data_IF_085301368826
#
_entry.id   IF_085301368826
#
_cell.length_a   1.000
_cell.length_b   1.000
_cell.length_c   1.000
_cell.angle_alpha   90.00
_cell.angle_beta   90.00
_cell.angle_gamma   90.00
#
_symmetry.space_group_name_H-M   'P 1'
#
loop_
_entity.id
_entity.type
_entity.pdbx_description
1 polymer ?
#
# COMPACT_ATOMS: atom_id res chain seq x y z
N UNK A 1 9.33 13.77 16.50
CA UNK A 1 8.19 13.41 16.12
C UNK A 1 7.80 12.03 16.19
N UNK A 2 6.56 11.01 15.73
CA UNK A 2 7.00 9.57 15.64
C UNK A 2 7.40 9.17 14.65
N UNK A 3 7.72 7.94 15.01
CA UNK A 3 8.48 7.45 13.78
C UNK A 3 6.90 6.78 12.88
N UNK A 4 7.45 6.76 11.25
CA UNK A 4 6.50 6.10 10.89
C UNK A 4 7.13 5.02 9.67
N UNK A 5 6.78 3.83 9.66
CA UNK A 5 7.10 2.97 9.08
C UNK A 5 5.88 3.05 7.52
N UNK A 6 6.20 3.69 6.38
CA UNK A 6 5.58 3.72 5.33
C UNK A 6 5.86 2.31 4.49
N UNK A 7 4.53 1.56 4.14
CA UNK A 7 4.77 0.44 3.85
C UNK A 7 4.69 0.54 2.52
N UNK A 8 4.16 1.48 1.98
CA UNK A 8 4.59 1.57 0.11
C UNK A 8 6.18 1.97 -0.07
N UNK A 9 6.60 2.43 0.40
CA UNK A 9 8.31 2.79 0.41
C UNK A 9 8.74 1.94 0.86
N UNK A 10 8.71 0.79 1.87
CA UNK A 10 9.11 -0.18 2.04
C UNK A 10 8.90 -1.45 0.96
N UNK A 11 8.30 -1.57 0.31
CA UNK A 11 7.91 -2.41 -0.71
C UNK A 11 8.27 -1.74 -1.96
N UNK A 12 8.71 -0.52 -2.01
CA UNK A 12 9.31 0.18 -2.94
C UNK A 12 11.17 -0.11 -3.24
N UNK A 13 11.66 -0.38 -1.83
CA UNK A 13 12.97 -0.37 -1.38
C UNK A 13 13.51 -1.69 -1.36
N UNK A 14 12.42 -2.49 -1.06
CA UNK A 14 12.20 -4.40 -1.40
C UNK A 14 12.38 -4.94 -2.90
N UNK A 15 11.52 -3.58 -3.67
CA UNK A 15 11.85 -4.30 -4.98
C UNK A 15 13.16 -3.92 -5.93
N UNK A 16 14.20 -3.02 -5.30
CA UNK A 16 15.24 -2.00 -5.54
C UNK A 16 16.16 -3.32 -5.85
N UNK A 17 17.28 -3.20 -6.63
CA UNK A 17 18.10 -4.04 -7.34
C UNK A 17 18.73 -4.60 -6.21
N UNK A 18 18.44 -6.17 -6.24
CA UNK A 18 19.24 -7.02 -4.57
C UNK A 18 18.72 -6.86 -3.49
N UNK A 19 16.98 -6.32 -3.61
CA UNK A 19 16.38 -6.24 -2.57
C UNK A 19 15.76 -7.99 -2.71
N UNK A 20 15.27 -8.36 -1.58
CA UNK A 20 14.55 -9.24 -1.12
C UNK A 20 12.94 -10.01 -2.55
N UNK A 21 12.11 -9.24 -2.57
CA UNK A 21 10.78 -8.83 -3.63
C UNK A 21 11.82 -8.92 -5.19
N UNK A 22 13.01 -8.05 -5.28
CA UNK A 22 13.46 -8.23 -6.80
C UNK A 22 13.85 -9.45 -6.83
N UNK A 23 14.46 -9.85 -5.92
CA UNK A 23 14.66 -11.73 -6.33
C UNK A 23 13.71 -12.31 -6.82
N UNK A 24 12.68 -12.44 -5.51
CA UNK A 24 11.37 -13.23 -5.89
C UNK A 24 10.80 -13.46 -7.20
N UNK A 25 10.93 -11.78 -7.18
CA UNK A 25 10.25 -11.47 -8.73
C UNK A 25 10.80 -12.22 -9.88
N UNK A 26 12.19 -11.90 -10.04
CA UNK A 26 13.26 -12.10 -10.97
C UNK A 26 12.84 -13.82 -11.34
N UNK A 27 13.27 -14.69 -9.95
CA UNK A 27 12.97 -16.09 -9.74
C UNK A 27 11.19 -16.56 -10.71
N UNK A 28 10.74 -15.45 -10.48
CA UNK A 28 9.28 -16.04 -11.05
C UNK A 28 9.02 -15.65 -12.02
N UNK A 29 9.60 -14.68 -12.67
CA UNK A 29 9.14 -13.96 -14.35
C UNK A 29 10.49 -13.98 -14.95
N UNK A 30 11.35 -14.03 -14.16
CA UNK A 30 12.90 -14.01 -15.36
C UNK A 30 13.53 -12.73 -15.78
N UNK A 31 14.45 -12.89 -16.21
CA UNK A 31 14.87 -11.30 -16.42
C UNK A 31 14.48 -10.18 -17.58
N UNK A 32 13.09 -11.12 -18.00
CA UNK A 32 12.16 -10.13 -18.95
C UNK A 32 11.66 -9.02 -18.25
N UNK A 33 11.31 -9.21 -17.12
CA UNK A 33 10.50 -7.53 -16.42
C UNK A 33 12.18 -7.02 -16.06
N UNK A 34 13.49 -6.76 -16.30
CA UNK A 34 14.54 -5.69 -16.40
C UNK A 34 14.74 -5.21 -17.49
N UNK A 35 14.85 -3.81 -17.13
CA UNK A 35 15.74 -2.56 -17.83
C UNK A 35 16.85 -3.20 -18.03
N UNK A 36 17.68 -2.36 -19.09
CA UNK A 36 18.67 -2.57 -19.32
C UNK A 36 20.20 -2.43 -18.13
N UNK A 37 19.97 -1.25 -17.14
CA UNK A 37 20.52 -0.95 -16.18
C UNK A 37 20.27 -2.42 -14.85
N UNK A 38 19.58 -3.17 -15.04
CA UNK A 38 19.08 -4.38 -14.15
C UNK A 38 18.17 -3.82 -12.84
N UNK A 39 17.36 -2.95 -13.41
CA UNK A 39 16.44 -2.29 -12.67
C UNK A 39 15.11 -2.91 -13.03
N UNK A 40 14.10 -2.80 -12.01
CA UNK A 40 13.18 -3.78 -12.60
C UNK A 40 11.99 -2.77 -13.13
N UNK A 41 11.81 -2.75 -14.87
CA UNK A 41 10.73 -2.53 -15.68
C UNK A 41 9.75 -2.65 -15.11
N UNK A 42 8.89 -1.06 -14.11
CA UNK A 42 8.01 -1.29 -13.26
C UNK A 42 6.61 -1.14 -14.72
N UNK A 43 6.47 -0.16 -15.58
CA UNK A 43 5.16 -1.05 -16.28
C UNK A 43 5.08 -2.38 -16.40
N UNK A 44 6.16 -2.83 -17.17
CA UNK A 44 6.29 -4.34 -18.01
C UNK A 44 5.73 -5.42 -16.68
N UNK A 45 5.93 -4.98 -15.90
CA UNK A 45 6.16 -5.79 -14.54
C UNK A 45 4.29 -5.47 -14.01
N UNK A 46 4.01 -4.89 -14.30
CA UNK A 46 2.47 -4.18 -13.89
C UNK A 46 2.04 -4.52 -14.99
N UNK A 47 2.39 -4.83 -16.49
CA UNK A 47 1.51 -5.39 -17.25
C UNK A 47 1.12 -6.86 -17.27
N UNK A 48 2.58 -7.76 -16.71
CA UNK A 48 2.26 -9.31 -16.74
C UNK A 48 1.71 -9.37 -15.37
N UNK A 49 1.67 -9.06 -14.81
CA UNK A 49 1.03 -9.01 -13.50
C UNK A 49 -0.74 -8.63 -13.44
N UNK A 50 -1.05 -8.31 -14.44
CA UNK A 50 -2.40 -7.41 -14.38
C UNK A 50 -2.65 -8.21 -15.66
N UNK A 51 -2.15 -9.28 -16.75
CA UNK A 51 -2.74 -9.70 -17.82
C UNK A 51 -3.34 -10.54 -17.58
N UNK A 52 -3.79 -11.73 -16.32
CA UNK A 52 -4.73 -12.45 -15.72
C UNK A 52 -4.67 -12.52 -14.31
N UNK A 53 -5.84 -13.61 -13.75
CA UNK A 53 -6.55 -13.71 -12.83
C UNK A 53 -5.27 -14.62 -12.26
N UNK A 54 -4.90 -15.52 -12.26
CA UNK A 54 -3.79 -16.30 -11.96
C UNK A 54 -2.17 -15.66 -12.02
N UNK A 55 -1.94 -14.78 -12.83
CA UNK A 55 -0.74 -13.68 -12.55
C UNK A 55 -1.27 -13.20 -11.25
N UNK A 56 -2.25 -12.35 -11.13
CA UNK A 56 -2.29 -12.07 -10.10
C UNK A 56 -2.06 -12.37 -8.69
N UNK A 57 -2.99 -13.46 -9.01
CA UNK A 57 -2.98 -14.72 -7.59
C UNK A 57 -1.16 -14.93 -7.12
N UNK A 58 -0.49 -15.33 -7.85
CA UNK A 58 0.79 -15.91 -7.76
C UNK A 58 1.36 -14.63 -7.26
N UNK A 59 1.19 -13.39 -7.81
CA UNK A 59 1.83 -12.16 -7.26
C UNK A 59 1.46 -11.66 -6.16
N UNK A 60 0.23 -11.88 -5.81
CA UNK A 60 -0.15 -11.96 -4.21
C UNK A 60 0.39 -12.66 -3.41
N UNK A 61 0.32 -13.89 -3.58
CA UNK A 61 1.05 -15.20 -2.92
C UNK A 61 2.33 -14.68 -2.41
N UNK A 62 3.52 -14.42 -3.59
CA UNK A 62 4.61 -14.25 -3.68
C UNK A 62 5.22 -13.16 -2.79
N UNK A 63 4.07 -12.22 -3.50
CA UNK A 63 5.27 -10.66 -2.45
C UNK A 63 4.34 -10.81 -1.34
N UNK A 64 3.21 -10.84 -1.25
CA UNK A 64 1.81 -10.58 0.10
C UNK A 64 2.83 -11.47 1.69
N UNK A 65 3.34 -12.60 1.11
CA UNK A 65 3.90 -13.13 2.20
C UNK A 65 5.25 -12.48 2.35
N UNK A 66 6.34 -12.25 1.95
CA UNK A 66 7.12 -11.40 1.92
C UNK A 66 7.42 -9.98 2.61
N UNK A 67 6.42 -9.31 2.25
CA UNK A 67 6.18 -7.83 2.27
C UNK A 67 5.14 -7.90 4.04
N UNK A 68 4.68 -9.26 3.99
CA UNK A 68 3.88 -9.46 5.67
C UNK A 68 4.65 -9.58 6.32
N UNK A 69 5.79 -10.63 5.84
CA UNK A 69 7.29 -10.91 7.04
C UNK A 69 8.06 -9.52 7.20
N UNK A 70 8.68 -9.06 6.04
CA UNK A 70 9.67 -6.98 6.35
C UNK A 70 8.41 -6.54 7.30
N UNK A 71 7.39 -6.33 7.10
CA UNK A 71 6.53 -4.93 8.11
C UNK A 71 6.94 -5.83 9.33
N UNK A 72 6.36 -6.76 9.47
CA UNK A 72 6.32 -7.24 10.99
C UNK A 72 7.87 -7.11 11.60
N UNK A 73 8.70 -7.57 10.66
CA UNK A 73 10.15 -7.58 11.67
C UNK A 73 10.79 -5.69 11.55
N UNK A 74 10.14 -4.96 10.79
CA UNK A 74 10.65 -3.46 11.14
C UNK A 74 9.41 -3.72 12.15
N UNK A 75 8.17 -3.57 12.34
CA UNK A 75 7.32 -3.46 13.78
C UNK A 75 7.62 -3.89 14.43
N UNK A 76 8.11 -4.85 14.89
CA UNK A 76 8.78 -5.79 16.24
C UNK A 76 10.14 -5.17 16.22
N UNK A 77 11.18 -4.50 15.90
CA UNK A 77 12.26 -3.80 15.39
C UNK A 77 11.87 -2.48 16.29
N UNK A 78 10.95 -1.61 15.88
CA UNK A 78 10.81 -0.62 16.51
C UNK A 78 9.94 -0.64 17.67
N UNK A 79 9.00 -1.10 17.74
CA UNK A 79 8.53 -1.60 18.82
C UNK A 79 9.74 -1.74 20.39
N UNK A 80 10.88 -2.12 20.23
CA UNK A 80 12.04 -2.70 20.86
C UNK A 80 12.66 -1.11 21.47
N UNK A 81 12.42 -0.29 20.61
CA UNK A 81 13.14 1.35 20.58
C UNK A 81 12.09 2.35 20.62
N UNK A 82 11.06 2.04 20.50
CA UNK A 82 9.89 3.57 20.37
C UNK A 82 9.03 2.94 21.05
N UNK A 83 8.11 3.36 22.40
CA UNK A 83 7.12 3.22 22.87
C UNK A 83 5.82 3.83 22.29
N UNK A 84 5.81 4.36 20.73
CA UNK A 84 4.86 5.06 20.31
C UNK A 84 5.05 5.13 19.06
N UNK A 85 4.53 4.30 17.92
CA UNK A 85 5.37 4.86 16.06
C UNK A 85 3.74 4.38 15.69
N UNK A 86 3.76 4.86 13.98
CA UNK A 86 2.92 4.63 13.16
C UNK A 86 3.19 4.29 12.16
N UNK A 87 2.84 3.03 11.44
CA UNK A 87 2.69 2.20 10.23
C UNK A 87 1.36 2.97 9.52
N UNK A 88 1.92 3.42 7.96
CA UNK A 88 1.20 3.93 7.32
C UNK A 88 1.04 2.68 5.93
N UNK A 89 -0.22 1.96 6.08
CA UNK A 89 -0.49 0.99 5.28
C UNK A 89 -1.85 1.01 4.47
N UNK A 90 -1.87 1.39 3.18
CA UNK A 90 -2.97 1.54 2.29
C UNK A 90 -3.99 0.40 2.36
N UNK A 91 -4.07 -0.78 2.75
CA UNK A 91 -4.56 -2.19 2.53
C UNK A 91 -4.30 -2.83 3.42
N UNK A 92 -4.05 -1.82 5.02
CA UNK A 92 -4.36 -2.60 6.15
C UNK A 92 -5.59 -3.99 6.45
N UNK A 93 -6.55 -3.18 6.17
CA UNK A 93 -7.94 -3.96 6.75
C UNK A 93 -7.98 -5.35 5.47
N UNK A 94 -7.62 -5.01 4.14
CA UNK A 94 -8.21 -5.54 3.38
C UNK A 94 -7.12 -7.15 3.65
N UNK A 95 -5.67 -7.30 3.89
CA UNK A 95 -4.90 -7.78 4.28
C UNK A 95 -4.72 -8.56 5.43
N UNK A 96 -6.05 -8.45 6.10
CA UNK A 96 -6.12 -8.71 7.63
C UNK A 96 -5.02 -8.51 8.78
N UNK A 97 -4.43 -7.18 8.27
CA UNK A 97 -3.45 -6.82 9.74
C UNK A 97 -3.75 -5.97 11.15
N UNK A 98 -5.64 -6.20 10.93
CA UNK A 98 -5.95 -5.38 11.77
C UNK A 98 -5.24 -5.52 13.63
N UNK A 99 -5.58 -7.27 13.72
CA UNK A 99 -4.64 -7.74 15.26
C UNK A 99 -3.19 -7.34 15.37
N UNK A 100 -2.60 -6.71 14.35
CA UNK A 100 -1.11 -5.99 14.52
C UNK A 100 -0.89 -4.87 15.55
N UNK A 101 -2.28 -3.96 15.62
CA UNK A 101 -1.79 -2.73 15.79
C UNK A 101 -2.97 -2.54 17.44
N UNK A 102 -2.60 -1.93 18.13
CA UNK A 102 -2.84 -1.43 19.19
C UNK A 102 -4.29 -0.01 19.15
N UNK A 103 -4.52 0.58 18.46
CA UNK A 103 -5.24 1.52 17.46
C UNK A 103 -5.08 1.87 16.17
N UNK A 104 -5.96 1.51 15.33
CA UNK A 104 -6.21 1.90 13.66
C UNK A 104 -7.04 3.29 13.58
N UNK A 105 -6.22 4.16 13.27
CA UNK A 105 -6.13 6.00 12.57
C UNK A 105 -7.06 5.66 11.08
N UNK A 106 -7.87 6.09 11.00
CA UNK A 106 -8.81 6.18 9.73
C UNK A 106 -8.84 7.73 9.22
N UNK A 107 -8.01 7.86 8.13
CA UNK A 107 -8.16 8.96 7.83
C UNK A 107 -9.27 9.38 6.52
N UNK A 108 -10.23 9.57 7.03
CA UNK A 108 -11.54 9.86 5.85
C UNK A 108 -11.95 11.17 5.35
N UNK A 109 -12.32 10.77 3.96
CA UNK A 109 -12.70 11.86 3.05
C UNK A 109 -13.98 11.54 2.39
N UNK A 110 -15.22 12.05 2.53
CA UNK A 110 -16.29 11.70 1.54
C UNK A 110 -16.01 11.75 0.09
N UNK A 111 -17.04 11.24 -0.56
CA UNK A 111 -16.87 10.07 -1.80
C UNK A 111 -16.59 11.05 -2.94
N UNK A 112 -16.85 12.52 -2.51
CA UNK A 112 -16.71 13.36 -3.49
C UNK A 112 -15.44 14.31 -4.01
N UNK A 113 -14.96 14.75 -2.20
CA UNK A 113 -13.67 14.81 -1.88
C UNK A 113 -12.37 14.06 -2.33
N UNK A 114 -12.55 13.23 -2.17
CA UNK A 114 -12.17 11.59 -2.56
C UNK A 114 -11.63 11.84 -3.90
N UNK A 115 -12.91 11.72 -5.01
CA UNK A 115 -12.53 11.83 -6.66
C UNK A 115 -12.15 12.98 -6.88
N UNK A 116 -12.02 14.35 -6.49
CA UNK A 116 -11.76 15.49 -6.73
C UNK A 116 -9.93 15.80 -6.78
N UNK A 117 -9.53 15.14 -5.37
CA UNK A 117 -8.60 15.32 -4.63
C UNK A 117 -7.47 14.18 -5.80
N UNK A 118 -8.17 12.93 -6.34
CA UNK A 118 -7.69 12.07 -6.74
C UNK A 118 -7.67 12.37 -8.58
N UNK A 119 -8.54 12.99 -8.96
CA UNK A 119 -8.88 13.32 -10.41
C UNK A 119 -7.66 14.71 -10.52
N UNK A 120 -7.77 15.42 -9.16
CA UNK A 120 -6.44 16.70 -9.76
C UNK A 120 -4.40 16.16 -9.70
N UNK A 121 -4.72 14.99 -8.54
CA UNK A 121 -3.15 14.83 -8.28
C UNK A 121 -3.05 14.33 -9.63
N UNK A 122 -3.79 12.80 -9.88
CA UNK A 122 -3.28 12.11 -11.00
C UNK A 122 -3.77 12.26 -12.55
N UNK A 123 -4.13 13.39 -12.84
CA UNK A 123 -4.41 13.68 -13.99
C UNK A 123 -5.61 13.25 -14.58
N UNK A 124 -6.67 12.27 -14.14
CA UNK A 124 -7.74 11.13 -14.31
C UNK A 124 -8.79 11.69 -14.92
N UNK A 125 -9.29 11.09 -15.61
CA UNK A 125 -10.68 11.65 -15.73
C UNK A 125 -11.77 10.49 -14.61
N UNK A 126 -13.01 11.71 -14.48
CA UNK A 126 -13.95 11.08 -13.98
C UNK A 126 -14.10 9.17 -13.65
N UNK A 127 -14.46 8.72 -14.69
CA UNK A 127 -14.21 7.66 -14.44
C UNK A 127 -13.98 6.63 -14.16
N UNK A 128 -12.12 6.97 -14.75
CA UNK A 128 -10.78 7.02 -13.57
C UNK A 128 -10.69 6.33 -12.44
N UNK A 129 -10.77 7.67 -11.94
CA UNK A 129 -11.24 7.71 -10.46
C UNK A 129 -12.39 7.16 -9.55
N UNK A 130 -13.39 6.86 -10.38
CA UNK A 130 -14.49 6.36 -9.69
C UNK A 130 -14.15 4.67 -10.10
N UNK A 131 -13.92 4.33 -10.84
CA UNK A 131 -12.70 2.96 -10.89
C UNK A 131 -12.50 2.37 -9.74
N UNK A 132 -11.10 3.19 -10.04
CA UNK A 132 -10.06 3.21 -9.08
C UNK A 132 -10.71 3.42 -7.11
N UNK A 133 -11.79 4.04 -7.18
CA UNK A 133 -12.59 4.30 -5.40
C UNK A 133 -13.12 3.06 -5.45
N UNK A 134 -13.83 2.18 -6.33
CA UNK A 134 -14.32 1.23 -6.50
C UNK A 134 -13.77 0.15 -6.24
N UNK A 135 -12.60 0.24 -6.51
CA UNK A 135 -11.45 -1.01 -6.35
C UNK A 135 -10.87 -1.11 -5.09
N UNK A 136 -11.43 -0.26 -4.17
CA UNK A 136 -10.68 -0.35 -3.08
C UNK A 136 -12.00 -1.20 -1.98
N UNK A 137 -12.12 -1.32 -0.64
CA UNK A 137 -13.04 -1.53 0.67
C UNK A 137 -13.53 -0.02 0.75
N UNK A 138 -14.90 0.07 0.77
CA UNK A 138 -15.68 1.16 0.93
C UNK A 138 -15.36 1.57 2.61
N UNK A 139 -15.63 3.07 2.38
CA UNK A 139 -15.11 3.68 3.90
C UNK A 139 -16.01 3.42 4.60
N UNK A 140 -17.20 3.32 4.49
CA UNK A 140 -17.89 2.49 5.23
C UNK A 140 -17.96 1.20 5.97
N UNK A 141 -17.15 -0.22 5.04
CA UNK A 141 -16.68 -1.09 5.49
C UNK A 141 -15.82 -0.97 6.42
N UNK A 142 -14.74 0.07 6.18
CA UNK A 142 -13.73 0.79 7.11
C UNK A 142 -13.70 1.08 8.46
N UNK A 143 -14.71 1.86 8.82
CA UNK A 143 -15.49 2.56 9.92
C UNK A 143 -15.17 1.64 10.96
N UNK A 144 -15.88 0.58 11.07
CA UNK A 144 -16.23 -0.34 11.87
C UNK A 144 -14.32 -1.05 12.84
N UNK A 145 -13.84 -0.56 11.66
CA UNK A 145 -11.64 -1.04 12.20
C UNK A 145 -11.20 -0.32 12.80
N UNK A 146 -11.78 1.20 12.67
CA UNK A 146 -11.21 2.07 13.36
C UNK A 146 -11.35 2.43 14.62
N UNK A 147 -9.86 2.94 15.36
CA UNK A 147 -10.10 3.16 16.55
C UNK A 147 -10.40 4.78 16.81
N UNK A 148 -9.89 5.39 15.79
CA UNK A 148 -9.74 6.93 15.50
C UNK A 148 -10.36 7.03 14.54
N UNK A 149 -11.41 8.35 13.83
CA UNK A 149 -11.85 8.17 12.39
C UNK A 149 -11.04 10.02 12.65
N UNK A 150 -10.33 10.06 11.75
CA UNK A 150 -9.76 11.75 10.97
C UNK A 150 -10.96 12.24 10.23
N UNK A 151 -11.55 13.15 10.34
CA UNK A 151 -12.23 14.15 8.91
C UNK A 151 -11.03 14.89 8.28
N UNK A 152 -10.98 14.39 6.92
CA UNK A 152 -9.92 15.44 6.38
C UNK A 152 -10.36 15.94 4.78
N UNK A 153 -12.02 15.99 4.79
CA UNK A 153 -12.73 16.87 3.89
C UNK A 153 -12.17 18.36 3.93
N UNK A 154 -11.42 18.75 4.80
CA UNK A 154 -10.85 20.40 4.93
C UNK A 154 -9.51 20.47 4.36
N UNK A 155 -8.78 21.98 4.94
CA UNK A 155 -7.56 22.24 4.09
C UNK A 155 -6.63 20.73 5.53
N UNK A 156 -5.41 21.54 5.04
CA UNK A 156 -4.30 20.48 6.30
C UNK A 156 -4.20 21.65 7.60
N UNK A 157 -4.52 22.99 7.47
CA UNK A 157 -4.77 23.69 8.86
C UNK A 157 -6.33 23.27 9.65
N UNK A 158 -7.09 22.37 9.03
CA UNK A 158 -8.60 22.37 9.30
C UNK A 158 -8.55 20.52 9.62
N UNK A 159 -6.90 19.56 9.98
CA UNK A 159 -7.21 18.54 9.90
C UNK A 159 -6.99 18.72 11.59
N UNK A 160 -7.50 17.74 12.57
CA UNK A 160 -7.20 17.51 14.12
C UNK A 160 -7.63 16.26 14.21
#
# INVERSE_FOLDING_TARGET
GYKVIDADQLVHDMQAKGGRLYQALLDWLGEAILLSDGELNRPKLGQLIFSSEEMRHQSDEIQGKIIREELAAQRDGLAKEEDVFFMDIPLLIENDYQDWFDQIWLVAVSPEVQRQRLMKRNHLSAEEADMRIASQMPLSEKLPYASLVIDNNGSIDDLK
#
